data_IF_561921345613
#
_entry.id   IF_561921345613
#
_cell.length_a   1.000
_cell.length_b   1.000
_cell.length_c   1.000
_cell.angle_alpha   90.00
_cell.angle_beta   90.00
_cell.angle_gamma   90.00
#
_symmetry.space_group_name_H-M   'P 1'
#
loop_
_entity.id
_entity.type
_entity.pdbx_description
1 polymer ?
#
# COMPACT_ATOMS: atom_id res chain seq x y z
N UNK A 1 32.99 48.62 -13.63
CA UNK A 1 34.57 48.31 -13.27
C UNK A 1 34.47 48.05 -14.99
N UNK A 2 34.99 49.63 -15.73
CA UNK A 2 35.75 49.86 -16.43
C UNK A 2 36.20 48.90 -17.73
N UNK A 3 36.12 48.97 -18.70
CA UNK A 3 37.35 50.22 -19.59
C UNK A 3 38.38 48.89 -20.46
N UNK A 4 38.15 49.40 -21.36
CA UNK A 4 38.60 50.45 -22.71
C UNK A 4 38.31 50.15 -24.16
N UNK A 5 37.88 50.94 -24.91
CA UNK A 5 38.36 52.36 -25.49
C UNK A 5 39.92 51.90 -26.62
N UNK A 6 39.95 52.18 -27.85
CA UNK A 6 40.60 53.18 -28.74
C UNK A 6 41.00 51.58 -29.98
N UNK A 7 40.82 52.48 -30.80
CA UNK A 7 41.31 53.26 -32.38
C UNK A 7 41.94 52.36 -33.14
N UNK A 8 42.41 53.31 -34.06
CA UNK A 8 42.53 53.89 -35.81
C UNK A 8 42.23 53.08 -36.15
N UNK A 9 41.06 54.23 -37.57
CA UNK A 9 41.87 55.25 -38.44
C UNK A 9 42.87 54.82 -38.99
N UNK A 10 41.94 55.32 -40.76
CA UNK A 10 42.84 55.78 -41.54
C UNK A 10 43.25 55.21 -42.56
N UNK A 11 42.42 55.53 -44.08
CA UNK A 11 42.86 55.42 -44.84
C UNK A 11 42.48 54.73 -46.13
N UNK A 12 41.92 55.28 -47.10
CA UNK A 12 41.54 56.27 -48.20
C UNK A 12 41.89 55.50 -49.71
N UNK A 13 40.81 56.03 -50.48
CA UNK A 13 41.24 56.53 -51.91
C UNK A 13 40.67 55.05 -53.14
N UNK A 14 40.25 55.86 -53.64
CA UNK A 14 40.16 55.89 -55.33
C UNK A 14 39.75 54.62 -56.07
N UNK A 15 39.17 54.05 -56.54
CA UNK A 15 38.74 54.35 -58.22
C UNK A 15 37.33 53.63 -58.29
N UNK A 16 36.07 54.24 -58.56
CA UNK A 16 36.25 54.47 -59.57
C UNK A 16 35.81 53.16 -60.54
N UNK A 17 34.50 53.44 -61.01
CA UNK A 17 33.37 53.16 -62.23
C UNK A 17 33.19 51.67 -62.54
N UNK A 18 32.36 51.15 -62.89
CA UNK A 18 31.21 50.41 -63.68
C UNK A 18 30.07 49.66 -63.12
N UNK A 19 28.91 50.51 -63.70
CA UNK A 19 27.87 49.98 -64.30
C UNK A 19 27.40 48.63 -63.57
N UNK A 20 26.01 48.73 -63.04
CA UNK A 20 24.75 49.06 -64.18
C UNK A 20 24.02 47.65 -63.70
N UNK A 21 22.82 47.80 -63.08
CA UNK A 21 21.89 47.04 -63.49
C UNK A 21 21.43 45.93 -61.99
N UNK A 22 20.97 46.81 -61.13
CA UNK A 22 19.99 46.25 -59.98
C UNK A 22 18.93 46.65 -59.27
N UNK A 23 18.31 47.87 -59.61
CA UNK A 23 17.81 49.09 -59.10
C UNK A 23 16.89 49.03 -59.53
N UNK A 24 16.10 48.32 -60.79
CA UNK A 24 15.04 48.44 -61.47
C UNK A 24 13.90 47.35 -61.20
N UNK A 25 14.45 46.35 -60.82
CA UNK A 25 13.48 44.83 -60.03
C UNK A 25 13.03 45.18 -58.77
N UNK A 26 13.76 46.42 -58.15
CA UNK A 26 13.48 46.19 -56.59
C UNK A 26 12.70 47.52 -56.14
N UNK A 27 12.35 48.30 -57.02
CA UNK A 27 11.84 49.42 -57.03
C UNK A 27 10.44 49.09 -57.71
N UNK A 28 10.52 48.13 -58.93
CA UNK A 28 9.40 47.83 -59.37
C UNK A 28 8.25 46.81 -58.46
N UNK A 29 9.12 46.12 -58.13
CA UNK A 29 8.79 44.87 -56.75
C UNK A 29 7.86 45.83 -55.72
N UNK A 30 8.34 46.99 -55.21
CA UNK A 30 8.10 47.84 -54.32
C UNK A 30 6.69 49.17 -54.12
N UNK A 31 7.06 49.39 -55.56
CA UNK A 31 5.66 50.13 -55.98
C UNK A 31 4.37 49.43 -56.26
N UNK A 32 4.85 48.19 -56.93
CA UNK A 32 3.64 47.03 -56.81
C UNK A 32 3.25 46.37 -55.65
N UNK A 33 3.85 46.37 -54.39
CA UNK A 33 3.39 46.47 -53.27
C UNK A 33 2.66 47.58 -52.61
N UNK A 34 3.45 48.54 -52.58
CA UNK A 34 2.55 49.89 -52.30
C UNK A 34 1.13 49.69 -53.23
N UNK A 35 0.79 49.53 -54.60
CA UNK A 35 -0.48 49.54 -55.20
C UNK A 35 -1.18 48.65 -54.63
N UNK A 36 -1.00 47.33 -54.09
CA UNK A 36 -1.79 46.36 -53.60
C UNK A 36 -1.92 46.54 -52.37
N UNK A 37 -1.07 47.57 -51.56
CA UNK A 37 -2.02 47.66 -49.94
C UNK A 37 -2.57 49.20 -50.29
N UNK A 38 -2.47 49.73 -51.45
CA UNK A 38 -3.54 50.81 -51.26
C UNK A 38 -5.11 49.81 -51.89
N UNK A 39 -4.76 49.22 -52.52
CA UNK A 39 -6.46 48.49 -53.19
C UNK A 39 -6.66 47.76 -51.96
N UNK A 40 -6.16 47.11 -50.75
CA UNK A 40 -6.56 46.52 -50.13
C UNK A 40 -7.22 47.71 -49.15
N UNK A 41 -6.68 48.52 -48.71
CA UNK A 41 -7.14 49.34 -47.86
C UNK A 41 -8.45 49.77 -48.40
N UNK A 42 -8.33 49.89 -49.58
CA UNK A 42 -9.62 50.63 -50.71
C UNK A 42 -10.72 49.47 -50.25
N UNK A 43 -10.57 48.36 -50.74
CA UNK A 43 -11.12 47.01 -50.51
C UNK A 43 -11.87 46.94 -48.71
N UNK A 44 -10.92 46.87 -47.78
CA UNK A 44 -11.13 47.07 -46.89
C UNK A 44 -12.53 48.03 -46.30
N UNK A 45 -11.94 49.56 -46.95
CA UNK A 45 -13.05 50.22 -46.77
C UNK A 45 -14.32 50.07 -47.28
N UNK A 46 -14.37 49.71 -48.33
CA UNK A 46 -15.72 49.05 -49.15
C UNK A 46 -16.09 48.04 -48.47
N UNK A 47 -15.36 46.85 -47.74
CA UNK A 47 -16.30 46.21 -47.47
C UNK A 47 -16.78 46.54 -45.51
N UNK A 48 -16.57 47.59 -44.64
CA UNK A 48 -16.45 48.36 -43.65
C UNK A 48 -18.02 48.85 -44.10
N UNK A 49 -17.97 49.89 -45.51
CA UNK A 49 -18.97 50.56 -45.88
C UNK A 49 -20.55 49.53 -46.19
N UNK A 50 -20.08 48.34 -46.73
CA UNK A 50 -21.01 47.24 -46.87
C UNK A 50 -21.36 46.68 -45.56
N UNK A 51 -20.30 46.26 -45.02
CA UNK A 51 -21.19 45.76 -43.45
C UNK A 51 -22.04 46.57 -42.97
N UNK A 52 -21.52 48.33 -42.88
CA UNK A 52 -22.39 49.21 -42.15
C UNK A 52 -23.98 49.27 -42.77
N UNK A 53 -24.13 49.04 -44.19
CA UNK A 53 -25.39 49.15 -45.12
C UNK A 53 -25.93 47.96 -44.64
N UNK A 54 -25.27 46.68 -44.50
CA UNK A 54 -25.90 45.02 -44.04
C UNK A 54 -26.20 45.59 -42.83
N UNK A 55 -26.01 45.61 -41.44
CA UNK A 55 -25.93 45.94 -40.41
C UNK A 55 -27.37 46.52 -40.15
N UNK A 56 -27.29 48.54 -41.19
CA UNK A 56 -28.65 49.34 -40.80
C UNK A 56 -29.68 48.67 -41.99
N UNK A 57 -29.70 47.92 -42.70
CA UNK A 57 -30.64 47.30 -43.53
C UNK A 57 -31.56 45.59 -42.78
N UNK A 58 -30.25 45.20 -42.06
CA UNK A 58 -30.81 43.89 -41.48
C UNK A 58 -31.24 43.78 -39.91
N UNK A 59 -31.46 45.28 -39.10
CA UNK A 59 -31.89 45.43 -37.70
C UNK A 59 -31.17 44.67 -37.05
N UNK A 60 -30.14 43.98 -36.93
CA UNK A 60 -29.34 43.31 -36.14
C UNK A 60 -28.58 44.55 -35.35
N UNK A 61 -29.55 44.51 -34.14
CA UNK A 61 -28.98 44.73 -32.97
C UNK A 61 -27.29 44.20 -32.24
N UNK A 62 -26.49 45.49 -32.61
CA UNK A 62 -25.09 45.17 -31.83
C UNK A 62 -25.11 45.10 -30.48
N UNK A 63 -25.74 43.59 -30.13
CA UNK A 63 -25.81 43.04 -28.61
C UNK A 63 -24.40 42.22 -28.77
N UNK A 64 -23.90 42.30 -27.02
CA UNK A 64 -22.96 41.54 -27.31
C UNK A 64 -23.62 40.53 -26.63
N UNK A 65 -22.83 38.88 -27.58
CA UNK A 65 -23.27 37.86 -27.21
C UNK A 65 -23.60 37.44 -25.64
N UNK A 66 -24.28 36.98 -25.37
CA UNK A 66 -24.28 36.72 -23.44
C UNK A 66 -24.77 34.94 -24.06
N UNK A 67 -24.28 34.37 -23.06
CA UNK A 67 -24.71 33.14 -22.65
C UNK A 67 -25.46 33.09 -21.52
N UNK A 68 -27.05 32.65 -21.92
CA UNK A 68 -28.05 32.66 -20.37
C UNK A 68 -27.63 31.36 -20.23
N UNK A 69 -27.40 30.97 -18.83
CA UNK A 69 -26.98 29.92 -18.03
C UNK A 69 -28.37 29.98 -16.85
N UNK A 70 -29.09 29.12 -17.11
CA UNK A 70 -30.95 28.82 -15.92
C UNK A 70 -29.76 28.50 -14.71
N UNK A 71 -30.32 29.05 -13.65
CA UNK A 71 -29.61 28.94 -12.26
C UNK A 71 -30.79 27.91 -12.03
N UNK A 72 -30.74 26.64 -11.77
CA UNK A 72 -31.19 25.60 -11.35
C UNK A 72 -31.06 25.07 -9.52
N UNK A 73 -32.15 24.99 -9.02
CA UNK A 73 -31.80 25.34 -7.38
C UNK A 73 -31.27 23.49 -7.38
N UNK A 74 -30.02 23.29 -6.22
CA UNK A 74 -29.53 22.26 -6.14
C UNK A 74 -28.91 22.36 -4.96
N UNK A 75 -28.74 20.84 -4.39
CA UNK A 75 -28.29 20.58 -3.25
C UNK A 75 -26.81 20.97 -2.88
N UNK A 76 -26.09 22.35 -2.17
CA UNK A 76 -24.86 22.46 -2.15
C UNK A 76 -24.66 21.70 -1.33
N UNK A 77 -23.00 20.79 -1.11
CA UNK A 77 -22.58 19.70 -0.45
C UNK A 77 -21.27 20.51 0.02
N UNK A 78 -20.87 20.81 1.26
CA UNK A 78 -19.54 21.50 1.66
C UNK A 78 -19.13 20.42 2.26
N UNK A 79 -17.49 19.76 1.76
CA UNK A 79 -16.77 18.86 2.58
C UNK A 79 -15.87 19.04 3.53
N UNK A 80 -15.67 19.05 4.53
CA UNK A 80 -14.20 19.23 5.29
C UNK A 80 -13.33 18.33 4.45
N UNK A 81 -12.57 18.30 4.21
CA UNK A 81 -11.22 17.65 4.10
C UNK A 81 -9.91 17.50 5.19
N UNK A 82 -9.79 16.10 5.87
CA UNK A 82 -9.03 15.88 6.97
C UNK A 82 -7.99 14.35 6.67
N UNK A 83 -6.89 14.86 7.10
CA UNK A 83 -6.18 14.05 7.27
C UNK A 83 -5.94 13.05 8.42
N UNK A 84 -6.14 11.51 7.94
CA UNK A 84 -6.64 10.53 9.45
C UNK A 84 -5.44 9.55 8.84
N UNK A 85 -5.33 8.66 10.04
CA UNK A 85 -4.36 7.67 9.80
C UNK A 85 -5.63 6.82 10.15
N UNK A 86 -5.07 5.04 8.97
CA UNK A 86 -5.87 4.17 9.44
C UNK A 86 -4.88 3.08 10.46
N UNK A 87 -5.88 2.22 11.16
CA UNK A 87 -5.35 1.63 12.83
C UNK A 87 -6.13 0.53 12.68
N UNK A 88 -5.33 -0.88 12.40
CA UNK A 88 -5.98 -1.85 12.54
C UNK A 88 -6.50 -1.96 13.98
N UNK A 89 -8.10 -2.50 14.27
CA UNK A 89 -8.95 -2.70 15.57
C UNK A 89 -8.15 -3.79 16.06
N UNK A 90 -7.38 -4.65 15.99
CA UNK A 90 -6.72 -5.98 16.56
C UNK A 90 -4.84 -5.71 15.88
N UNK A 91 -4.23 -5.70 16.83
CA UNK A 91 -2.52 -5.88 16.77
C UNK A 91 -2.36 -6.53 17.76
N UNK A 92 -1.91 -8.08 17.77
CA UNK A 92 -1.35 -8.58 18.84
C UNK A 92 0.41 -9.16 18.52
N UNK A 93 0.92 -9.67 19.51
CA UNK A 93 2.41 -10.15 19.44
C UNK A 93 2.30 -11.46 19.74
N UNK A 94 3.11 -12.34 18.93
CA UNK A 94 3.46 -13.39 18.81
C UNK A 94 5.10 -13.60 20.08
N UNK A 95 4.52 -14.13 20.93
CA UNK A 95 6.11 -14.67 21.76
C UNK A 95 6.46 -15.72 21.95
N UNK A 96 7.91 -16.14 22.16
CA UNK A 96 8.16 -17.30 22.65
C UNK A 96 7.57 -17.86 23.94
N UNK A 97 6.73 -18.91 24.35
CA UNK A 97 6.29 -19.63 25.65
C UNK A 97 7.39 -20.03 26.40
N UNK A 98 8.86 -20.60 25.60
CA UNK A 98 9.90 -20.96 26.71
C UNK A 98 10.93 -20.45 25.65
N UNK A 99 12.21 -19.84 26.69
CA UNK A 99 13.18 -19.83 26.43
C UNK A 99 13.76 -21.36 25.20
N UNK A 100 14.89 -20.63 24.16
CA UNK A 100 15.44 -21.28 23.32
C UNK A 100 16.38 -20.76 22.08
N UNK A 101 16.78 -21.66 21.25
CA UNK A 101 17.06 -20.86 19.97
C UNK A 101 16.06 -20.72 18.69
N UNK A 102 16.33 -19.71 17.61
CA UNK A 102 15.18 -20.04 16.67
C UNK A 102 16.05 -20.76 15.74
N UNK A 103 15.79 -22.41 15.24
CA UNK A 103 15.71 -22.86 14.05
C UNK A 103 15.82 -22.69 12.69
N UNK A 104 14.38 -22.10 12.79
CA UNK A 104 13.53 -22.00 11.62
C UNK A 104 12.62 -20.80 11.70
N UNK A 105 12.52 -19.80 10.50
CA UNK A 105 11.52 -18.80 10.86
C UNK A 105 10.52 -19.18 9.22
N UNK A 106 9.19 -19.44 9.21
CA UNK A 106 8.41 -20.22 8.01
C UNK A 106 7.33 -18.72 7.73
N UNK A 107 7.75 -17.96 7.82
CA UNK A 107 6.56 -16.66 7.64
C UNK A 107 7.38 -15.29 7.51
N UNK A 108 7.10 -14.19 6.21
CA UNK A 108 7.72 -12.89 6.01
C UNK A 108 6.98 -12.29 6.32
N UNK A 109 7.19 -10.55 6.23
CA UNK A 109 6.45 -9.39 6.53
C UNK A 109 5.70 -9.22 5.44
N UNK A 110 4.35 -9.12 5.69
CA UNK A 110 3.16 -8.96 4.68
C UNK A 110 2.46 -10.24 4.31
N UNK A 111 3.11 -11.07 5.25
CA UNK A 111 2.15 -12.65 4.78
C UNK A 111 1.00 -12.66 5.59
N UNK A 112 0.09 -13.48 5.29
CA UNK A 112 -1.19 -13.35 5.94
C UNK A 112 -1.24 -15.05 6.47
N UNK A 113 -1.42 -15.03 7.96
CA UNK A 113 -1.56 -16.06 8.74
C UNK A 113 -3.03 -15.81 9.07
N UNK A 114 -3.23 -17.62 10.04
CA UNK A 114 -4.59 -18.02 10.51
C UNK A 114 -3.89 -17.90 11.91
N UNK A 115 -5.08 -17.92 13.09
CA UNK A 115 -4.42 -17.84 14.14
C UNK A 115 -4.22 -19.61 14.70
N UNK A 116 -3.01 -19.88 15.33
CA UNK A 116 -2.34 -21.15 15.98
C UNK A 116 -1.63 -21.80 14.53
N UNK A 117 -1.38 -21.04 13.50
CA UNK A 117 -0.06 -21.02 12.23
C UNK A 117 1.11 -20.70 12.85
N UNK A 118 1.74 -21.66 12.60
CA UNK A 118 3.39 -21.77 13.04
C UNK A 118 4.30 -20.67 12.47
N UNK A 119 4.78 -19.90 13.27
CA UNK A 119 5.31 -18.92 12.30
C UNK A 119 6.96 -19.00 12.72
N UNK A 120 7.73 -19.37 13.70
CA UNK A 120 8.62 -19.81 13.45
C UNK A 120 8.63 -21.01 15.02
N UNK A 121 10.20 -21.78 14.62
CA UNK A 121 10.33 -22.86 15.36
C UNK A 121 11.84 -22.78 16.25
N UNK A 122 11.52 -23.17 17.63
CA UNK A 122 12.53 -23.34 18.36
C UNK A 122 13.12 -24.48 18.61
N UNK A 123 14.66 -25.33 18.77
CA UNK A 123 15.39 -25.91 18.92
C UNK A 123 14.77 -26.85 19.93
N UNK A 124 14.22 -28.27 19.63
CA UNK A 124 13.03 -28.87 20.34
C UNK A 124 13.94 -30.44 20.25
N UNK A 125 15.15 -30.17 19.70
CA UNK A 125 15.85 -31.77 19.53
C UNK A 125 15.84 -32.59 21.02
N UNK A 126 16.24 -32.13 22.26
CA UNK A 126 16.12 -32.76 23.28
C UNK A 126 14.69 -33.16 23.95
N UNK A 127 13.63 -32.46 23.73
CA UNK A 127 12.38 -32.84 24.08
C UNK A 127 12.17 -33.69 23.09
N UNK A 128 12.16 -33.18 22.16
CA UNK A 128 11.44 -34.78 20.89
C UNK A 128 12.45 -35.67 20.65
N UNK A 129 13.92 -35.97 21.35
CA UNK A 129 14.24 -36.89 22.05
C UNK A 129 13.67 -38.20 23.25
N UNK A 130 13.14 -37.30 24.48
CA UNK A 130 12.60 -37.36 25.45
C UNK A 130 11.04 -38.30 24.61
N UNK A 131 10.34 -37.73 23.68
CA UNK A 131 9.10 -37.78 22.96
C UNK A 131 9.29 -39.68 22.39
N UNK A 132 10.78 -39.80 21.71
CA UNK A 132 10.52 -40.60 21.12
C UNK A 132 11.14 -41.94 21.96
N UNK A 133 11.55 -42.04 22.72
CA UNK A 133 11.46 -43.32 24.41
C UNK A 133 10.36 -43.08 24.50
N UNK A 134 9.57 -42.30 25.25
CA UNK A 134 8.25 -42.64 25.26
C UNK A 134 7.41 -43.35 24.46
N UNK A 135 7.40 -42.70 23.26
CA UNK A 135 7.02 -43.54 22.52
C UNK A 135 7.54 -45.27 22.19
N UNK A 136 8.19 -45.43 22.52
CA UNK A 136 9.06 -47.10 22.39
C UNK A 136 8.36 -47.72 23.53
N UNK A 137 8.49 -47.04 25.01
CA UNK A 137 7.46 -47.48 25.65
C UNK A 137 5.94 -47.48 25.79
N UNK A 138 5.20 -46.99 25.22
CA UNK A 138 3.73 -46.98 25.10
C UNK A 138 3.56 -48.16 23.89
N UNK A 139 4.93 -48.03 22.73
CA UNK A 139 4.31 -49.23 21.92
C UNK A 139 4.40 -50.65 23.05
N UNK A 140 5.53 -50.71 24.02
CA UNK A 140 5.68 -51.74 24.25
C UNK A 140 4.35 -52.27 25.49
N UNK A 141 4.19 -51.24 26.33
CA UNK A 141 2.82 -51.13 27.29
C UNK A 141 2.00 -51.49 26.44
N UNK A 142 1.63 -50.84 25.21
CA UNK A 142 0.47 -51.01 24.34
C UNK A 142 -0.07 -52.46 23.80
N UNK A 143 1.37 -53.17 23.56
CA UNK A 143 1.11 -54.68 23.12
C UNK A 143 0.58 -55.41 24.46
N UNK A 144 1.00 -55.53 25.52
CA UNK A 144 1.03 -55.67 26.67
C UNK A 144 -0.39 -55.68 27.47
N UNK A 145 -0.95 -54.61 27.23
CA UNK A 145 -2.47 -54.12 27.43
C UNK A 145 -2.94 -55.04 26.74
N UNK A 146 -3.05 -55.39 25.28
CA UNK A 146 -3.36 -55.88 24.22
C UNK A 146 -4.03 -57.14 24.01
N UNK A 147 -2.64 -57.67 24.63
CA UNK A 147 -2.26 -59.28 25.56
C UNK A 147 -3.06 -59.96 26.20
N UNK A 148 -2.97 -58.71 27.58
CA UNK A 148 -4.06 -58.68 28.57
C UNK A 148 -4.80 -58.81 28.65
N UNK A 149 -5.80 -57.91 28.36
CA UNK A 149 -6.84 -57.99 27.68
C UNK A 149 -7.45 -58.53 26.83
N UNK A 150 -7.12 -59.39 25.67
CA UNK A 150 -7.25 -60.92 24.66
C UNK A 150 -7.52 -62.04 25.96
N UNK A 151 -5.85 -62.56 27.08
CA UNK A 151 -6.48 -63.10 28.06
C UNK A 151 -7.91 -63.02 29.02
N UNK A 152 -7.89 -62.06 29.65
CA UNK A 152 -9.46 -61.35 30.24
C UNK A 152 -10.47 -61.97 29.78
N UNK A 153 -10.52 -61.40 28.74
CA UNK A 153 -11.80 -61.72 27.38
C UNK A 153 -11.91 -63.41 27.13
N UNK A 154 -11.10 -64.30 27.20
CA UNK A 154 -11.36 -65.23 27.61
C UNK A 154 -10.89 -66.21 28.97
N UNK A 155 -11.36 -65.27 29.94
CA UNK A 155 -11.52 -65.75 31.22
C UNK A 155 -9.83 -66.25 31.65
N UNK A 156 -9.15 -66.34 31.10
CA UNK A 156 -7.67 -66.33 31.59
C UNK A 156 -6.77 -65.67 32.34
N UNK A 157 -6.57 -65.65 33.33
CA UNK A 157 -6.13 -64.64 34.81
C UNK A 157 -7.01 -63.82 35.75
N UNK A 158 -6.11 -62.52 36.23
CA UNK A 158 -6.79 -61.77 37.19
C UNK A 158 -7.13 -60.78 36.67
N UNK A 159 -8.35 -60.14 36.84
CA UNK A 159 -8.89 -58.96 36.66
C UNK A 159 -7.52 -57.28 37.35
N UNK A 160 -7.08 -58.04 38.27
CA UNK A 160 -6.01 -57.39 39.16
C UNK A 160 -5.03 -57.04 37.67
N UNK A 161 -4.24 -58.33 37.25
CA UNK A 161 -3.68 -58.11 35.80
C UNK A 161 -3.85 -57.35 35.05
N UNK A 162 -4.99 -57.15 34.73
CA UNK A 162 -5.74 -56.51 33.72
C UNK A 162 -6.04 -55.36 33.76
N UNK A 163 -6.21 -54.76 35.05
CA UNK A 163 -6.15 -53.70 35.56
C UNK A 163 -4.83 -52.85 35.46
N UNK A 164 -3.91 -53.58 36.01
CA UNK A 164 -2.61 -53.02 36.20
C UNK A 164 -2.16 -52.43 34.82
N UNK A 165 -1.88 -53.14 34.25
CA UNK A 165 -1.28 -52.73 32.58
C UNK A 165 -2.15 -52.07 31.98
N UNK A 166 -3.62 -51.77 32.17
CA UNK A 166 -4.69 -50.75 31.94
C UNK A 166 -4.45 -49.12 32.07
N UNK A 167 -3.87 -49.70 33.68
CA UNK A 167 -3.63 -48.20 34.42
C UNK A 167 -2.24 -47.62 34.36
N UNK A 168 -1.21 -48.53 33.65
CA UNK A 168 0.27 -48.16 32.80
C UNK A 168 -0.07 -47.70 31.83
N UNK A 169 -0.58 -47.67 30.65
CA UNK A 169 -0.74 -47.81 29.66
C UNK A 169 -1.73 -46.14 29.44
N UNK A 170 -2.70 -46.24 30.36
CA UNK A 170 -3.24 -44.82 30.64
C UNK A 170 -2.36 -43.86 31.39
N UNK A 171 -1.41 -43.96 32.24
CA UNK A 171 -0.77 -43.26 32.74
C UNK A 171 0.57 -42.83 31.96
N UNK A 172 0.89 -43.96 30.77
CA UNK A 172 1.69 -43.13 30.31
C UNK A 172 1.30 -42.43 28.44
N UNK A 173 0.05 -42.60 28.22
CA UNK A 173 -0.52 -42.02 27.53
C UNK A 173 -0.97 -39.95 27.80
N UNK A 174 -1.08 -40.47 29.12
CA UNK A 174 -0.85 -39.26 30.20
C UNK A 174 0.13 -37.95 29.78
N UNK A 175 1.12 -38.99 30.00
CA UNK A 175 2.93 -38.70 29.94
C UNK A 175 2.95 -37.99 28.61
N UNK A 176 2.62 -39.04 27.64
CA UNK A 176 2.68 -38.76 25.98
C UNK A 176 1.95 -37.32 25.85
N UNK A 177 0.98 -37.28 26.43
CA UNK A 177 -0.03 -35.99 25.99
C UNK A 177 0.70 -34.79 26.51
N UNK A 178 1.27 -34.95 28.09
CA UNK A 178 1.82 -33.35 28.48
C UNK A 178 2.79 -33.29 28.09
N UNK A 179 3.60 -34.74 26.89
CA UNK A 179 5.09 -34.01 26.36
C UNK A 179 4.32 -33.67 25.37
N UNK A 180 3.63 -33.79 24.87
CA UNK A 180 3.48 -33.20 23.11
C UNK A 180 3.04 -31.53 23.53
N UNK A 181 2.16 -31.08 24.27
CA UNK A 181 1.70 -29.68 24.96
C UNK A 181 3.28 -29.01 25.37
N UNK A 182 4.24 -29.68 25.77
CA UNK A 182 5.34 -29.33 26.19
C UNK A 182 6.38 -28.71 24.51
N UNK A 183 6.18 -29.90 23.64
CA UNK A 183 6.97 -29.54 22.68
C UNK A 183 6.37 -28.69 21.81
N UNK A 184 4.94 -28.52 22.22
CA UNK A 184 3.87 -27.70 21.08
C UNK A 184 4.39 -26.03 21.63
N UNK A 185 5.49 -26.10 22.70
CA UNK A 185 5.22 -24.26 23.23
C UNK A 185 7.02 -24.11 22.77
N UNK A 186 7.81 -25.07 21.88
CA UNK A 186 8.49 -24.79 20.99
C UNK A 186 8.51 -24.08 20.10
N UNK A 187 6.87 -24.00 19.18
CA UNK A 187 6.63 -23.62 18.19
C UNK A 187 5.64 -22.16 18.10
N UNK A 188 6.45 -21.08 17.94
CA UNK A 188 5.70 -19.83 18.28
C UNK A 188 4.77 -19.48 16.87
N UNK A 189 3.44 -19.76 17.52
CA UNK A 189 2.02 -19.32 16.75
C UNK A 189 1.53 -18.04 17.07
N UNK A 190 1.15 -17.78 15.48
CA UNK A 190 0.13 -16.59 16.19
C UNK A 190 -1.02 -16.36 16.34
N UNK A 191 -1.07 -15.70 17.42
CA UNK A 191 -2.40 -15.56 18.39
C UNK A 191 -3.51 -15.27 17.74
N UNK A 192 -3.63 -14.52 16.57
CA UNK A 192 -4.70 -14.04 15.99
C UNK A 192 -4.59 -14.58 14.12
N UNK A 193 -5.89 -14.54 13.50
CA UNK A 193 -5.58 -14.36 12.07
C UNK A 193 -5.74 -13.05 11.61
N UNK A 194 -4.58 -12.53 10.69
CA UNK A 194 -4.25 -11.20 10.21
C UNK A 194 -3.24 -11.38 9.77
N UNK A 195 -2.37 -10.41 8.89
CA UNK A 195 -1.36 -10.02 8.34
C UNK A 195 -0.35 -9.61 9.14
N UNK A 196 1.07 -10.17 8.79
CA UNK A 196 1.85 -9.83 9.35
C UNK A 196 2.83 -8.70 9.50
N UNK A 197 2.77 -7.99 10.46
CA UNK A 197 3.44 -6.30 10.08
C UNK A 197 4.46 -6.34 10.25
N UNK A 198 5.56 -7.13 10.94
CA UNK A 198 6.84 -7.31 11.14
C UNK A 198 6.96 -8.48 11.78
N UNK A 199 8.53 -8.95 11.28
CA UNK A 199 9.50 -10.24 11.64
C UNK A 199 10.52 -9.50 12.18
N UNK A 200 10.61 -9.86 13.62
CA UNK A 200 12.04 -9.67 13.97
C UNK A 200 12.68 -10.75 14.53
N UNK A 201 12.24 -11.89 14.53
CA UNK A 201 12.76 -12.79 14.40
C UNK A 201 13.73 -13.78 13.52
N UNK A 202 14.98 -14.04 14.05
CA UNK A 202 16.42 -14.04 12.96
C UNK A 202 16.69 -15.91 13.52
N UNK A 203 16.96 -16.67 12.54
CA UNK A 203 17.65 -17.76 12.63
C UNK A 203 18.67 -17.56 13.23
N UNK A 204 18.67 -18.75 14.44
CA UNK A 204 20.28 -18.59 15.27
C UNK A 204 19.99 -17.98 16.36
N UNK A 205 19.19 -16.79 16.44
CA UNK A 205 18.96 -16.35 17.58
C UNK A 205 18.34 -16.82 18.66
N UNK A 206 18.73 -16.51 19.98
CA UNK A 206 18.41 -17.15 21.31
C UNK A 206 17.18 -16.14 21.86
N UNK A 207 16.19 -16.52 22.16
CA UNK A 207 14.83 -15.87 22.50
C UNK A 207 14.43 -16.38 24.28
N UNK A 208 13.54 -15.32 24.63
CA UNK A 208 13.13 -15.12 26.22
C UNK A 208 11.87 -15.66 25.91
N UNK A 209 11.01 -16.08 26.59
CA UNK A 209 9.58 -15.75 26.88
C UNK A 209 9.31 -13.88 27.19
N UNK A 210 7.91 -13.77 26.37
CA UNK A 210 7.52 -12.43 26.71
C UNK A 210 8.43 -11.52 25.41
N UNK A 211 9.79 -11.71 24.70
CA UNK A 211 10.32 -11.67 24.26
C UNK A 211 9.30 -10.93 22.68
N UNK A 212 9.07 -9.70 22.13
CA UNK A 212 8.26 -9.82 21.06
C UNK A 212 9.21 -9.75 19.66
N UNK A 213 8.26 -10.88 18.97
CA UNK A 213 9.19 -11.33 17.91
C UNK A 213 8.28 -11.19 16.23
N UNK A 214 7.02 -10.83 16.91
CA UNK A 214 6.01 -10.93 15.04
C UNK A 214 5.08 -10.06 15.87
N UNK A 215 4.39 -9.18 14.88
CA UNK A 215 3.60 -8.89 15.35
C UNK A 215 2.10 -8.82 14.04
N UNK A 216 1.01 -9.40 14.50
CA UNK A 216 0.05 -9.58 13.60
C UNK A 216 -0.95 -8.88 13.53
N UNK A 217 -1.57 -7.98 12.75
CA UNK A 217 -2.78 -6.90 12.55
C UNK A 217 -3.88 -7.93 11.77
N UNK A 218 -5.14 -7.66 12.43
CA UNK A 218 -6.24 -8.15 11.52
C UNK A 218 -6.26 -7.09 10.49
N UNK A 219 -6.48 -6.75 9.66
CA UNK A 219 -7.12 -5.81 8.54
C UNK A 219 -8.49 -5.72 8.02
N UNK A 220 -9.48 -6.77 8.75
CA UNK A 220 -10.49 -7.03 8.39
C UNK A 220 -11.60 -5.82 9.24
N UNK A 221 -11.29 -5.38 10.19
CA UNK A 221 -11.27 -3.93 10.62
C UNK A 221 -11.11 -3.07 11.00
N UNK A 222 -11.01 -1.71 10.27
CA UNK A 222 -9.45 -0.93 9.97
C UNK A 222 -10.98 0.34 11.03
N UNK A 223 -10.22 0.80 11.51
CA UNK A 223 -10.73 2.33 12.16
C UNK A 223 -9.78 3.11 11.10
N UNK A 224 -10.70 4.13 11.38
CA UNK A 224 -9.56 5.93 10.85
C UNK A 224 -10.00 6.26 12.34
N UNK A 225 -9.01 6.80 12.53
CA UNK A 225 -8.78 8.40 13.52
C UNK A 225 -8.24 9.34 12.81
N UNK A 226 -9.17 10.26 13.09
CA UNK A 226 -8.82 11.61 12.21
C UNK A 226 -8.91 13.18 13.40
N UNK A 227 -8.11 14.04 13.28
CA UNK A 227 -8.10 15.17 14.17
C UNK A 227 -8.90 16.17 13.45
N UNK A 228 -10.07 16.48 14.01
CA UNK A 228 -10.91 17.32 13.64
C UNK A 228 -10.70 18.85 14.27
N UNK A 229 -9.91 19.76 13.10
CA UNK A 229 -9.46 21.29 13.80
C UNK A 229 -10.98 21.92 14.62
N UNK A 230 -10.90 22.71 15.70
CA UNK A 230 -11.70 23.10 16.80
C UNK A 230 -12.86 23.83 16.37
N UNK A 231 -12.64 24.34 15.11
CA UNK A 231 -13.01 25.34 14.32
C UNK A 231 -14.54 24.69 13.53
N UNK A 232 -14.13 23.26 12.87
CA UNK A 232 -15.19 22.45 12.63
C UNK A 232 -15.82 21.33 13.42
N UNK A 233 -15.49 21.36 14.66
CA UNK A 233 -16.05 20.30 16.16
C UNK A 233 -17.52 19.84 15.47
N UNK A 234 -18.48 21.91 15.93
CA UNK A 234 -19.87 21.99 15.84
C UNK A 234 -20.23 21.45 14.59
N UNK A 235 -19.78 20.94 13.29
CA UNK A 235 -20.43 20.66 12.40
C UNK A 235 -20.45 19.17 12.35
N UNK A 236 -19.24 18.50 12.73
CA UNK A 236 -19.32 16.69 12.68
C UNK A 236 -20.05 16.15 13.73
N UNK A 237 -20.89 15.35 13.77
CA UNK A 237 -21.60 14.57 14.37
C UNK A 237 -21.16 13.15 14.47
N UNK A 238 -22.12 12.69 15.32
CA UNK A 238 -22.17 11.02 15.22
C UNK A 238 -23.06 10.59 14.17
N UNK A 239 -22.58 9.42 13.14
CA UNK A 239 -23.63 9.46 12.57
C UNK A 239 -23.31 9.96 10.81
N UNK A 240 -22.45 11.03 11.09
CA UNK A 240 -22.58 11.57 9.48
C UNK A 240 -21.53 10.84 8.22
N UNK A 241 -21.86 10.48 7.45
CA UNK A 241 -21.48 9.64 6.30
C UNK A 241 -19.70 10.89 5.72
N UNK A 242 -18.63 9.72 5.90
CA UNK A 242 -17.87 10.45 5.36
C UNK A 242 -17.63 9.41 4.45
N UNK A 243 -16.43 9.85 3.62
CA UNK A 243 -15.70 9.28 2.30
C UNK A 243 -14.47 8.92 2.78
N UNK A 244 -13.66 7.83 2.24
CA UNK A 244 -12.68 7.69 2.82
C UNK A 244 -11.55 7.73 1.39
N UNK A 245 -10.39 8.54 1.01
CA UNK A 245 -9.72 7.79 -0.36
C UNK A 245 -8.46 7.78 0.50
N UNK A 246 -7.66 6.42 -0.38
CA UNK A 246 -6.51 6.01 0.02
C UNK A 246 -5.19 6.01 -1.23
#
# INVERSE_FOLDING_TARGET
MKRNIILFSVLATLAISACGGKKTAEDNKQAKLDALKKEIAKLQSEASALEKEIDQKSGKINGKAVEITEIKKGVFQSYIMIEGSADANESTIATPKVPGTIVRVLVQPGASVTAGQVLAQLDNTTISQGRNELQQQMIYVTTLFEKQKRLWEKGVGTEVQYLSVKNQKEALEKSMKTLETQIDMYNIKAPITGTLESVDAKVGQAVAPGLPLFRVMNLSNIKIKADVAESHSKKVKAGDKIKIFF
#
